data_IF_061471494138
#
_entry.id   IF_061471494138
#
_cell.length_a   1.000
_cell.length_b   1.000
_cell.length_c   1.000
_cell.angle_alpha   90.00
_cell.angle_beta   90.00
_cell.angle_gamma   90.00
#
_symmetry.space_group_name_H-M   'P 1'
#
loop_
_entity.id
_entity.type
_entity.pdbx_description
1 polymer ?
#
# COMPACT_ATOMS: atom_id res chain seq x y z
N UNK A 1 64.37 6.71 -32.67
CA UNK A 1 62.97 6.18 -32.95
C UNK A 1 62.09 5.94 -32.27
N UNK A 2 61.02 6.07 -32.55
CA UNK A 2 59.25 6.42 -32.36
C UNK A 2 59.01 6.25 -31.11
N UNK A 3 58.79 6.75 -29.63
CA UNK A 3 58.08 7.09 -28.52
C UNK A 3 56.62 5.80 -29.01
N UNK A 4 56.80 4.84 -27.87
CA UNK A 4 55.29 3.99 -27.46
C UNK A 4 54.89 4.40 -26.33
N UNK A 5 54.30 5.56 -25.77
CA UNK A 5 53.58 5.23 -24.59
C UNK A 5 52.55 4.28 -24.55
N UNK A 6 53.05 3.10 -24.06
CA UNK A 6 52.00 2.28 -23.68
C UNK A 6 50.85 2.62 -22.70
N UNK A 7 49.68 3.36 -23.44
CA UNK A 7 48.35 3.76 -22.81
C UNK A 7 47.56 3.07 -22.82
N UNK A 8 46.95 1.74 -22.09
CA UNK A 8 45.51 0.99 -22.45
C UNK A 8 45.33 0.06 -21.25
N UNK A 9 44.24 1.53 -20.26
CA UNK A 9 43.17 1.52 -20.35
C UNK A 9 42.72 0.52 -18.88
N UNK A 10 42.38 0.79 -17.90
CA UNK A 10 41.93 0.55 -16.56
C UNK A 10 40.74 1.33 -16.19
N UNK A 11 39.75 1.44 -17.36
CA UNK A 11 38.96 2.92 -16.81
C UNK A 11 37.57 2.72 -17.14
N UNK A 12 36.90 1.21 -17.30
CA UNK A 12 35.44 0.84 -17.17
C UNK A 12 35.17 0.13 -16.66
N UNK A 13 34.59 0.12 -15.20
CA UNK A 13 34.15 -0.90 -14.69
C UNK A 13 33.23 -0.46 -13.29
N UNK A 14 33.05 0.96 -13.30
CA UNK A 14 32.41 1.72 -11.93
C UNK A 14 30.68 2.31 -11.92
N UNK A 15 30.05 2.06 -13.59
CA UNK A 15 29.06 2.78 -14.08
C UNK A 15 27.74 1.75 -13.42
N UNK A 16 27.60 0.78 -12.64
CA UNK A 16 26.90 -0.20 -12.35
C UNK A 16 26.28 0.12 -10.93
N UNK A 17 27.00 1.24 -9.92
CA UNK A 17 27.00 1.26 -8.78
C UNK A 17 26.00 2.43 -8.34
N UNK A 18 26.30 3.42 -9.25
CA UNK A 18 25.24 4.54 -9.15
C UNK A 18 23.90 4.20 -9.38
N UNK A 19 23.59 3.64 -10.41
CA UNK A 19 21.73 3.23 -10.55
C UNK A 19 21.08 2.07 -8.96
N UNK A 20 22.24 1.05 -8.85
CA UNK A 20 21.50 0.36 -7.77
C UNK A 20 21.03 1.02 -6.64
N UNK A 21 22.01 2.00 -5.96
CA UNK A 21 21.81 2.78 -4.96
C UNK A 21 20.72 3.85 -4.95
N UNK A 22 20.18 4.20 -6.46
CA UNK A 22 19.37 4.89 -6.82
C UNK A 22 17.94 4.01 -6.03
N UNK A 23 17.83 3.20 -6.70
CA UNK A 23 16.75 2.14 -6.28
C UNK A 23 16.61 1.58 -5.40
N UNK A 24 17.41 1.55 -4.54
CA UNK A 24 17.50 1.20 -3.30
C UNK A 24 16.59 2.35 -2.73
N UNK A 25 17.08 3.65 -2.32
CA UNK A 25 17.07 4.78 -1.67
C UNK A 25 15.68 4.94 -2.42
N UNK A 26 15.03 4.56 -3.71
CA UNK A 26 13.47 4.63 -3.86
C UNK A 26 12.33 3.79 -3.36
N UNK A 27 13.22 2.36 -3.45
CA UNK A 27 12.38 1.48 -2.47
C UNK A 27 12.38 2.18 -1.06
N UNK A 28 13.20 2.33 -0.04
CA UNK A 28 13.23 2.77 0.99
C UNK A 28 12.77 4.25 1.42
N UNK A 29 12.66 5.17 0.72
CA UNK A 29 11.82 6.55 0.86
C UNK A 29 10.52 6.12 0.77
N UNK A 30 9.65 5.46 -0.56
CA UNK A 30 8.45 4.76 -0.75
C UNK A 30 7.97 4.29 0.69
N UNK A 31 8.44 3.22 1.37
CA UNK A 31 8.08 2.52 2.52
C UNK A 31 8.09 3.99 3.74
N UNK A 32 9.86 4.59 3.92
CA UNK A 32 9.82 4.97 5.59
C UNK A 32 9.24 6.38 5.18
N UNK A 33 8.67 6.90 3.76
CA UNK A 33 8.11 8.28 4.26
C UNK A 33 6.98 8.17 3.41
N UNK A 34 6.86 7.30 2.41
CA UNK A 34 5.58 7.28 1.34
C UNK A 34 4.52 6.53 2.26
N UNK A 35 4.31 5.62 2.63
CA UNK A 35 3.13 4.58 3.41
C UNK A 35 3.68 4.99 4.81
N UNK A 36 4.92 5.07 5.49
CA UNK A 36 4.69 5.31 7.07
C UNK A 36 3.93 6.77 7.12
N UNK A 37 4.12 7.73 6.04
CA UNK A 37 3.42 9.19 6.26
C UNK A 37 1.67 8.82 6.57
N UNK A 38 1.03 7.65 6.22
CA UNK A 38 -0.21 7.31 5.84
C UNK A 38 -0.69 5.97 6.81
N UNK A 39 0.54 5.58 7.84
CA UNK A 39 0.12 4.50 7.80
C UNK A 39 -1.11 4.88 9.31
N UNK A 40 -0.91 6.16 10.53
CA UNK A 40 -2.16 6.56 11.34
C UNK A 40 -3.27 6.28 10.74
N UNK A 41 -3.36 7.15 9.05
CA UNK A 41 -4.65 6.91 9.24
C UNK A 41 -5.50 5.69 8.42
N UNK A 42 -4.84 4.61 8.03
CA UNK A 42 -4.99 3.44 8.22
C UNK A 42 -5.45 2.62 9.28
N UNK A 43 -4.46 2.74 10.30
CA UNK A 43 -4.45 2.28 11.29
C UNK A 43 -5.88 2.64 12.50
N UNK A 44 -6.15 3.97 12.37
CA UNK A 44 -7.12 4.62 13.27
C UNK A 44 -8.33 3.78 12.33
N UNK A 45 -8.49 3.59 11.30
CA UNK A 45 -9.79 3.31 10.63
C UNK A 45 -9.98 2.23 11.06
N UNK A 46 -9.03 1.45 10.46
CA UNK A 46 -9.28 -0.11 10.42
C UNK A 46 -9.40 -0.75 12.92
N UNK A 47 -8.43 0.35 13.30
CA UNK A 47 -9.05 -0.27 14.30
C UNK A 47 -10.29 0.33 15.20
N UNK A 48 -11.17 1.59 14.43
CA UNK A 48 -12.54 2.12 14.89
C UNK A 48 -13.11 0.61 14.27
N UNK A 49 -13.01 0.15 12.96
CA UNK A 49 -13.91 -1.14 12.02
C UNK A 49 -13.88 -2.02 12.68
N UNK A 50 -12.57 -2.48 13.50
CA UNK A 50 -12.98 -3.70 13.97
C UNK A 50 -13.52 -3.64 15.61
N UNK A 51 -13.41 -2.17 16.08
CA UNK A 51 -14.16 -2.29 17.50
C UNK A 51 -15.88 -1.98 16.83
N UNK A 52 -16.36 -1.80 16.00
CA UNK A 52 -17.97 -2.07 16.15
C UNK A 52 -17.98 -3.30 14.76
N UNK A 53 -17.29 -4.43 14.21
CA UNK A 53 -17.47 -5.42 13.77
C UNK A 53 -17.22 -6.46 14.89
N UNK A 54 -17.43 -7.48 13.98
CA UNK A 54 -17.72 -9.37 14.56
C UNK A 54 -18.20 -9.70 16.03
N UNK A 55 -16.74 -9.58 16.93
CA UNK A 55 -17.71 -10.14 18.48
C UNK A 55 -17.66 -8.75 18.78
N UNK A 56 -17.67 -7.56 18.09
CA UNK A 56 -17.94 -5.96 19.08
C UNK A 56 -19.15 -5.70 18.44
N UNK A 57 -19.81 -6.30 17.78
CA UNK A 57 -20.80 -6.10 16.74
C UNK A 57 -22.07 -5.39 17.54
N UNK A 58 -22.87 -4.28 17.80
CA UNK A 58 -23.86 -4.37 18.82
C UNK A 58 -25.17 -4.20 18.07
N UNK A 59 -25.15 -3.10 17.10
CA UNK A 59 -26.54 -2.79 16.13
C UNK A 59 -26.22 -2.20 14.92
N UNK A 60 -27.12 -2.08 14.08
CA UNK A 60 -26.47 -1.50 12.81
C UNK A 60 -26.49 0.27 13.06
N UNK A 61 -27.38 0.50 13.83
CA UNK A 61 -26.98 2.17 13.71
C UNK A 61 -25.38 2.54 14.52
N UNK A 62 -24.91 1.84 15.95
CA UNK A 62 -23.70 1.94 16.18
C UNK A 62 -22.63 1.53 15.26
N UNK A 63 -23.02 0.35 14.02
CA UNK A 63 -21.92 0.22 13.16
C UNK A 63 -21.88 1.49 12.29
N UNK A 64 -23.02 1.92 11.42
CA UNK A 64 -23.50 3.05 10.27
C UNK A 64 -22.70 4.11 11.25
N UNK A 65 -22.70 4.53 12.46
CA UNK A 65 -22.47 5.78 12.67
C UNK A 65 -20.71 5.88 12.91
N UNK A 66 -20.01 4.81 13.45
CA UNK A 66 -18.80 4.53 13.27
C UNK A 66 -18.58 4.91 11.90
N UNK A 67 -18.91 3.97 10.82
CA UNK A 67 -18.37 3.49 9.66
C UNK A 67 -18.31 5.13 8.95
N UNK A 68 -19.60 5.51 8.76
CA UNK A 68 -19.70 7.24 7.97
C UNK A 68 -18.82 8.53 9.06
N UNK A 69 -18.92 8.68 10.16
CA UNK A 69 -17.97 8.87 10.74
C UNK A 69 -16.55 9.36 11.10
N UNK A 70 -16.20 8.20 11.04
CA UNK A 70 -15.08 7.65 11.80
C UNK A 70 -14.13 6.89 10.22
N UNK A 71 -14.41 5.74 10.08
CA UNK A 71 -13.97 4.60 9.40
C UNK A 71 -13.41 5.37 7.57
N UNK A 72 -14.88 5.69 7.04
CA UNK A 72 -14.60 6.26 5.76
C UNK A 72 -13.55 7.11 5.88
N UNK A 73 -14.14 8.43 6.50
CA UNK A 73 -13.41 9.80 5.96
C UNK A 73 -12.04 9.70 6.14
N UNK A 74 -11.60 8.48 6.98
CA UNK A 74 -9.87 7.85 7.29
C UNK A 74 -9.77 7.53 6.39
N UNK A 75 -10.10 6.82 6.34
CA UNK A 75 -9.60 5.43 4.87
C UNK A 75 -9.81 5.95 3.26
N UNK A 76 -10.91 7.22 3.21
CA UNK A 76 -10.65 8.04 2.13
C UNK A 76 -8.80 8.74 2.00
N UNK A 77 -8.91 9.50 2.95
CA UNK A 77 -7.58 10.20 3.00
C UNK A 77 -6.08 9.43 2.97
N UNK A 78 -6.34 8.24 3.34
CA UNK A 78 -5.33 7.15 3.17
C UNK A 78 -4.95 6.96 1.79
N UNK A 79 -6.44 6.26 0.74
CA UNK A 79 -6.80 5.85 -0.55
C UNK A 79 -5.70 6.92 -1.18
N UNK A 80 -6.40 8.01 -0.91
CA UNK A 80 -5.64 9.50 -1.67
C UNK A 80 -4.75 9.62 -1.36
N UNK A 81 -4.35 9.18 -0.20
CA UNK A 81 -2.49 10.24 0.33
C UNK A 81 -1.98 8.75 -0.50
N UNK A 82 -2.57 7.15 -0.75
CA UNK A 82 -1.69 6.15 -1.50
C UNK A 82 -1.70 6.93 -2.99
N UNK A 83 -2.80 7.25 -3.53
CA UNK A 83 -2.58 7.39 -4.85
C UNK A 83 -2.00 8.91 -5.23
N UNK A 84 -1.68 9.51 -4.46
CA UNK A 84 -0.63 10.64 -4.67
C UNK A 84 1.01 10.08 -4.53
N UNK A 85 1.08 8.85 -3.83
CA UNK A 85 2.46 8.13 -4.08
C UNK A 85 2.57 7.94 -5.62
N UNK A 86 3.69 8.48 -6.36
CA UNK A 86 4.42 8.13 -8.04
C UNK A 86 5.69 7.95 -7.86
N UNK A 87 5.85 6.14 -7.33
CA UNK A 87 7.51 5.42 -7.66
C UNK A 87 8.00 5.89 -8.90
N UNK A 88 8.88 5.63 -9.39
CA UNK A 88 9.66 6.21 -10.28
C UNK A 88 9.80 5.13 -11.36
N UNK A 89 10.90 3.34 -9.98
CA UNK A 89 11.02 2.82 -10.47
C UNK A 89 9.80 1.76 -10.86
N UNK A 90 10.40 1.56 -12.06
CA UNK A 90 8.52 0.55 -12.70
C UNK A 90 8.35 -0.32 -12.40
N UNK A 91 8.76 -1.20 -11.64
CA UNK A 91 8.71 -2.61 -10.66
C UNK A 91 8.01 -2.16 -9.44
N UNK A 92 8.43 -0.94 -8.75
CA UNK A 92 7.74 -0.44 -7.52
C UNK A 92 6.38 -0.24 -8.07
N UNK A 93 6.31 0.61 -8.90
CA UNK A 93 4.95 1.35 -9.81
C UNK A 93 4.14 0.55 -10.06
N UNK A 94 4.03 -0.69 -10.27
CA UNK A 94 3.81 -1.90 -10.60
C UNK A 94 3.06 -2.55 -9.54
N UNK A 95 3.79 -2.51 -8.33
CA UNK A 95 3.41 -3.07 -7.12
C UNK A 95 2.63 -2.07 -6.60
N UNK A 96 2.86 -0.59 -6.33
CA UNK A 96 2.25 0.29 -6.06
C UNK A 96 0.74 -0.06 -6.79
N UNK A 97 0.74 -0.11 -7.84
CA UNK A 97 -0.41 0.06 -8.28
C UNK A 97 -1.65 -1.04 -8.09
N UNK A 98 -0.91 -2.33 -7.34
CA UNK A 98 -1.38 -3.34 -6.81
C UNK A 98 -2.63 -3.12 -5.50
N UNK A 99 -1.70 -2.55 -5.04
CA UNK A 99 -1.72 -1.54 -3.42
C UNK A 99 -3.03 -0.78 -3.67
N UNK A 100 -2.96 -0.09 -4.28
CA UNK A 100 -3.66 1.00 -4.36
C UNK A 100 -5.23 0.50 -5.06
N UNK A 101 -5.42 -0.45 -5.74
CA UNK A 101 -6.50 -0.79 -6.15
C UNK A 101 -7.15 -2.07 -5.29
N UNK A 102 -6.22 -2.67 -3.94
CA UNK A 102 -6.69 -3.25 -3.09
C UNK A 102 -6.90 -2.29 -1.92
N UNK A 103 -7.03 -0.97 -1.88
CA UNK A 103 -7.30 -0.04 -1.08
C UNK A 103 -8.57 0.33 -1.06
N UNK A 104 -8.73 0.66 -2.39
CA UNK A 104 -9.92 1.09 -3.03
C UNK A 104 -10.82 0.27 -3.42
N UNK A 105 -11.19 -1.20 -3.30
CA UNK A 105 -11.67 -2.41 -3.33
C UNK A 105 -11.88 -2.20 -1.85
N UNK A 106 -11.31 -2.23 -0.48
CA UNK A 106 -11.67 -2.25 0.67
C UNK A 106 -12.13 -1.08 0.83
N UNK A 107 -12.28 0.54 0.61
CA UNK A 107 -12.94 1.58 0.33
C UNK A 107 -14.38 1.20 -0.38
N UNK A 108 -14.35 0.55 -1.32
CA UNK A 108 -16.26 0.32 -1.47
C UNK A 108 -16.58 -0.32 -1.17
N UNK A 109 -16.28 -1.98 -0.24
CA UNK A 109 -16.69 -2.53 0.63
C UNK A 109 -16.92 -1.73 1.69
N UNK A 110 -16.70 -0.58 2.38
CA UNK A 110 -16.87 0.00 3.80
C UNK A 110 -18.07 0.59 3.23
N UNK A 111 -18.25 1.55 1.64
CA UNK A 111 -19.38 1.97 0.96
C UNK A 111 -20.83 1.46 1.31
N UNK A 112 -20.45 0.11 1.11
CA UNK A 112 -21.36 -1.21 0.44
C UNK A 112 -22.13 -1.64 1.69
N UNK A 113 -21.37 -1.97 3.26
CA UNK A 113 -21.51 -2.02 4.24
C UNK A 113 -22.44 -0.98 4.94
N UNK A 114 -22.15 -0.55 4.90
CA UNK A 114 -22.96 1.10 5.00
C UNK A 114 -24.78 0.79 4.68
N UNK A 115 -24.35 0.62 3.17
CA UNK A 115 -25.43 0.85 2.31
C UNK A 115 -26.64 -0.44 2.94
N UNK A 116 -25.73 -1.72 2.97
CA UNK A 116 -26.57 -2.70 3.44
C UNK A 116 -27.41 -2.83 4.65
N UNK A 117 -26.11 -2.00 5.49
CA UNK A 117 -26.40 -1.86 6.88
C UNK A 117 -28.22 -0.67 7.25
N UNK A 118 -27.73 0.26 6.26
CA UNK A 118 -28.82 1.42 6.43
C UNK A 118 -30.24 0.45 5.74
N UNK A 119 -30.15 -0.17 4.66
CA UNK A 119 -31.27 -0.76 3.80
C UNK A 119 -31.96 -1.77 4.17
N UNK A 120 -31.44 -2.67 5.58
CA UNK A 120 -30.82 -4.26 5.71
C UNK A 120 -31.10 -5.35 4.53
N UNK A 121 -29.89 -5.04 4.00
CA UNK A 121 -30.31 -5.37 2.60
C UNK A 121 -28.74 -6.56 2.48
N UNK A 122 -29.14 -7.91 2.78
CA UNK A 122 -28.20 -8.76 3.06
C UNK A 122 -27.45 -8.97 1.58
N UNK A 123 -27.66 -8.89 1.01
CA UNK A 123 -27.15 -8.65 -0.88
C UNK A 123 -25.86 -7.86 -0.77
N UNK A 124 -26.40 -6.95 -0.19
CA UNK A 124 -25.26 -5.75 -0.17
C UNK A 124 -24.13 -5.54 0.69
N UNK A 125 -24.22 -6.13 1.70
CA UNK A 125 -22.99 -7.01 3.38
C UNK A 125 -22.74 -8.30 2.42
N UNK A 126 -23.07 -9.44 2.04
CA UNK A 126 -22.34 -10.63 0.56
C UNK A 126 -21.51 -9.51 -0.51
N UNK A 127 -21.83 -8.38 -0.93
CA UNK A 127 -21.35 -7.90 -1.92
C UNK A 127 -19.89 -7.07 -1.48
N UNK A 128 -20.16 -6.45 0.17
CA UNK A 128 -19.07 -6.02 0.58
C UNK A 128 -17.94 -7.27 1.00
N UNK A 129 -18.71 -7.96 1.48
CA UNK A 129 -17.43 -8.93 2.07
C UNK A 129 -16.54 -9.39 0.64
N UNK A 130 -17.63 -10.27 -0.29
CA UNK A 130 -17.03 -10.18 -1.73
C UNK A 130 -15.28 -9.47 -1.61
N UNK A 131 -15.42 -7.95 -1.66
CA UNK A 131 -14.90 -6.30 -2.07
C UNK A 131 -13.84 -6.57 -1.00
N UNK A 132 -13.93 -6.97 0.07
CA UNK A 132 -13.42 -6.75 1.15
C UNK A 132 -12.41 -8.57 1.05
N UNK A 133 -12.41 -9.40 1.02
CA UNK A 133 -11.84 -10.75 0.15
C UNK A 133 -10.80 -10.27 -1.22
N UNK A 134 -11.53 -9.87 -2.30
CA UNK A 134 -10.48 -9.32 -3.52
C UNK A 134 -9.23 -8.32 -3.03
N UNK A 135 -10.09 -7.31 -1.88
CA UNK A 135 -9.25 -6.55 -1.69
C UNK A 135 -7.75 -6.65 -0.85
N UNK A 136 -8.11 -7.74 -0.14
CA UNK A 136 -7.15 -8.51 0.86
C UNK A 136 -6.40 -9.39 0.30
N UNK A 137 -6.45 -9.95 -0.74
CA UNK A 137 -5.76 -10.78 -1.76
C UNK A 137 -4.73 -9.53 -2.44
N UNK A 138 -5.19 -8.80 -3.17
CA UNK A 138 -4.49 -7.86 -3.70
C UNK A 138 -3.73 -6.95 -2.92
N UNK A 139 -3.70 -6.56 -1.52
CA UNK A 139 -3.08 -6.28 -0.41
C UNK A 139 -1.71 -7.31 0.20
N UNK A 140 -2.39 -8.53 0.14
CA UNK A 140 -1.41 -9.62 0.16
C UNK A 140 -0.47 -9.65 -0.84
N UNK A 141 -0.67 -9.54 -1.87
CA UNK A 141 0.04 -9.67 -3.61
C UNK A 141 0.85 -8.42 -3.11
N UNK A 142 0.64 -7.01 -2.62
CA UNK A 142 1.31 -5.70 -2.74
C UNK A 142 2.78 -6.57 -1.31
N UNK A 143 2.20 -6.84 -0.56
CA UNK A 143 3.58 -7.47 0.62
C UNK A 143 4.57 -8.26 0.19
N UNK A 144 3.75 -9.49 -0.34
CA UNK A 144 4.73 -10.77 -1.29
C UNK A 144 5.72 -9.92 -2.26
N UNK A 145 4.88 -9.01 -3.13
CA UNK A 145 6.04 -8.23 -4.00
C UNK A 145 6.83 -7.10 -3.21
N UNK A 146 6.75 -6.70 -2.61
CA UNK A 146 7.47 -6.00 -1.69
C UNK A 146 8.48 -6.21 -1.16
N UNK A 147 8.49 -7.55 -0.62
CA UNK A 147 9.14 -8.42 -0.05
C UNK A 147 10.40 -9.51 -0.63
N UNK A 148 9.83 -9.51 -2.18
CA UNK A 148 10.45 -10.05 -2.91
C UNK A 148 11.36 -8.60 -3.97
N UNK A 149 11.05 -7.82 -3.97
CA UNK A 149 11.91 -6.39 -4.60
C UNK A 149 12.65 -6.42 -3.61
N UNK A 150 12.46 -6.21 -2.08
CA UNK A 150 13.94 -5.96 -1.25
C UNK A 150 14.44 -6.75 -0.89
N UNK A 151 14.71 -8.07 -1.35
CA UNK A 151 15.56 -9.19 -1.41
C UNK A 151 16.13 -9.10 -2.57
N UNK A 152 15.84 -8.46 -3.98
CA UNK A 152 16.53 -8.17 -5.70
C UNK A 152 16.76 -7.04 -4.97
N UNK A 153 16.89 -6.05 -4.73
CA UNK A 153 17.64 -4.98 -4.19
C UNK A 153 18.22 -4.74 -3.09
N UNK A 154 18.53 -6.13 -1.97
CA UNK A 154 19.10 -5.67 -0.93
C UNK A 154 18.70 -4.99 -0.25
N UNK A 155 17.76 -4.45 0.21
CA UNK A 155 17.08 -3.27 0.64
C UNK A 155 16.39 -4.23 1.95
N UNK A 156 16.71 -3.49 3.32
CA UNK A 156 15.99 -3.62 4.69
C UNK A 156 15.22 -2.28 4.90
N UNK A 157 14.16 -2.62 5.04
CA UNK A 157 13.04 -1.17 6.05
C UNK A 157 12.39 -1.08 7.02
N UNK A 158 12.11 -0.34 7.66
CA UNK A 158 11.25 -0.70 8.72
C UNK A 158 9.53 -0.49 8.23
N UNK A 159 9.04 -0.98 8.90
CA UNK A 159 7.54 -1.14 8.79
C UNK A 159 6.53 -0.76 10.53
N UNK A 160 6.49 0.33 10.57
CA UNK A 160 6.34 0.52 12.30
C UNK A 160 5.56 -0.65 12.57
N UNK A 161 5.90 -1.68 13.94
CA UNK A 161 4.62 -2.42 14.32
C UNK A 161 3.72 -1.94 14.91
#
# INVERSE_FOLDING_TARGET
MKKKLMLLLFLTSTLLVACSNANQDEIINYVNEGLNSLGELEDEAISTFISVTGQNFTDDQTFVDAMTSEVIPKYEQFVEGLEELNPNLEELSEIHDVYVEGANLQLESFYKAVEGGEQGNEQLIDESNKLREEGSELINEFQVRMEELSEEYNVEYHTED
#
